data_IF_291715731039
#
_entry.id   IF_291715731039
#
_cell.length_a   1.000
_cell.length_b   1.000
_cell.length_c   1.000
_cell.angle_alpha   90.00
_cell.angle_beta   90.00
_cell.angle_gamma   90.00
#
_symmetry.space_group_name_H-M   'P 1'
#
loop_
_entity.id
_entity.type
_entity.pdbx_description
1 polymer ?
#
# COMPACT_ATOMS: atom_id res chain seq x y z
N UNK A 1 -0.03 36.85 2.84
CA UNK A 1 -0.14 35.44 4.12
C UNK A 1 -1.83 35.44 4.05
N UNK A 2 -3.07 35.88 2.95
CA UNK A 2 -4.45 35.56 2.82
C UNK A 2 -4.18 34.21 2.47
N UNK A 3 -3.37 34.07 1.05
CA UNK A 3 -3.57 32.77 0.26
C UNK A 3 -3.46 31.80 0.63
N UNK A 4 -2.50 31.33 1.28
CA UNK A 4 -1.90 30.23 2.28
C UNK A 4 -2.69 30.20 3.07
N UNK A 5 -3.84 31.04 4.25
CA UNK A 5 -4.28 30.72 5.00
C UNK A 5 -5.83 30.28 4.36
N UNK A 6 -6.31 30.71 3.11
CA UNK A 6 -7.10 30.16 2.44
C UNK A 6 -7.07 28.96 1.68
N UNK A 7 -5.93 28.63 1.23
CA UNK A 7 -5.99 27.11 0.72
C UNK A 7 -6.12 26.15 1.91
N UNK A 8 -5.86 26.56 2.96
CA UNK A 8 -5.64 25.32 4.34
C UNK A 8 -7.10 25.16 4.83
N UNK A 9 -7.94 26.53 4.43
CA UNK A 9 -9.44 26.73 4.78
C UNK A 9 -10.06 25.66 3.46
N UNK A 10 -10.13 26.11 2.71
CA UNK A 10 -10.41 25.30 1.50
C UNK A 10 -10.21 23.32 1.30
N UNK A 11 -9.24 23.24 1.76
CA UNK A 11 -8.60 21.59 1.79
C UNK A 11 -9.54 21.20 3.07
N UNK A 12 -9.15 22.03 4.32
CA UNK A 12 -10.74 21.88 5.44
C UNK A 12 -11.84 21.24 5.01
N UNK A 13 -12.42 21.85 4.33
CA UNK A 13 -13.78 22.29 3.75
C UNK A 13 -14.17 20.54 2.77
N UNK A 14 -13.07 20.67 2.16
CA UNK A 14 -13.32 19.59 0.82
C UNK A 14 -12.75 18.47 1.56
N UNK A 15 -12.08 18.09 2.49
CA UNK A 15 -12.11 16.83 3.60
C UNK A 15 -13.07 16.66 4.19
N UNK A 16 -14.06 18.07 4.86
CA UNK A 16 -15.41 17.21 5.45
C UNK A 16 -16.22 17.06 4.43
N UNK A 17 -16.09 18.31 3.08
CA UNK A 17 -17.40 17.57 2.41
C UNK A 17 -17.54 15.90 1.77
N UNK A 18 -16.01 15.56 1.96
CA UNK A 18 -15.58 14.09 1.43
C UNK A 18 -16.01 12.84 2.49
N UNK A 19 -15.93 13.22 3.60
CA UNK A 19 -16.05 13.00 4.77
C UNK A 19 -17.83 12.57 5.08
N UNK A 20 -18.58 13.73 5.00
CA UNK A 20 -19.91 13.64 4.22
C UNK A 20 -20.65 12.98 3.37
N UNK A 21 -19.79 13.20 2.38
CA UNK A 21 -20.33 12.36 1.38
C UNK A 21 -20.20 10.72 1.45
N UNK A 22 -19.56 10.18 2.74
CA UNK A 22 -19.34 9.34 3.03
C UNK A 22 -18.83 7.64 2.84
N UNK A 23 -18.84 6.94 3.44
CA UNK A 23 -18.40 5.96 2.71
C UNK A 23 -18.92 4.98 1.99
N UNK A 24 -19.11 4.15 0.58
CA UNK A 24 -19.70 3.02 0.24
C UNK A 24 -18.91 1.85 -0.04
N UNK A 25 -19.94 0.97 0.80
CA UNK A 25 -19.98 -0.15 1.36
C UNK A 25 -19.66 -0.75 -0.63
N UNK A 26 -18.04 -1.70 -0.64
CA UNK A 26 -17.86 -2.22 -1.52
C UNK A 26 -18.54 -3.68 -1.18
N UNK A 27 -18.85 -4.45 -2.28
CA UNK A 27 -18.63 -6.13 -2.67
C UNK A 27 -17.74 -6.73 -1.53
N UNK A 28 -17.02 -6.28 -1.54
CA UNK A 28 -15.68 -6.98 -0.47
C UNK A 28 -15.82 -6.63 0.74
N UNK A 29 -16.78 -5.40 1.08
CA UNK A 29 -17.01 -4.77 2.72
C UNK A 29 -17.81 -5.70 3.31
N UNK A 30 -18.87 -5.86 2.24
CA UNK A 30 -20.07 -7.06 2.45
C UNK A 30 -19.43 -8.37 2.59
N UNK A 31 -18.39 -8.79 1.77
CA UNK A 31 -18.26 -10.86 1.98
C UNK A 31 -16.94 -10.58 3.55
N UNK A 32 -16.13 -9.64 3.85
CA UNK A 32 -15.47 -9.51 5.02
C UNK A 32 -17.23 -9.22 6.19
N UNK A 33 -17.61 -8.66 6.12
CA UNK A 33 -19.13 -8.61 7.03
C UNK A 33 -19.49 -10.00 7.36
N UNK A 34 -19.80 -10.42 6.15
CA UNK A 34 -20.64 -11.62 6.30
C UNK A 34 -19.52 -13.22 6.70
N UNK A 35 -18.05 -12.58 6.54
CA UNK A 35 -17.29 -13.52 6.89
C UNK A 35 -16.88 -13.97 8.36
N UNK A 36 -16.89 -12.40 8.61
CA UNK A 36 -16.06 -12.26 10.04
C UNK A 36 -17.30 -11.78 11.45
N UNK A 37 -18.12 -10.74 11.09
CA UNK A 37 -19.10 -10.11 11.81
C UNK A 37 -20.60 -10.96 11.94
N UNK A 38 -21.21 -11.01 10.96
CA UNK A 38 -22.50 -11.68 10.78
C UNK A 38 -23.23 -10.94 9.16
N UNK A 39 -24.46 -12.17 8.84
CA UNK A 39 -24.79 -11.81 7.57
C UNK A 39 -25.42 -10.70 7.25
N UNK A 40 -25.15 -10.03 6.30
CA UNK A 40 -25.17 -8.51 5.76
C UNK A 40 -26.54 -8.13 5.37
N UNK A 41 -27.42 -8.21 6.25
CA UNK A 41 -28.87 -7.41 6.54
C UNK A 41 -28.50 -6.15 6.50
N UNK A 42 -29.30 -5.30 5.51
CA UNK A 42 -29.27 -4.22 5.89
C UNK A 42 -29.62 -2.95 7.11
N UNK A 43 -31.00 -3.54 7.82
CA UNK A 43 -31.50 -3.17 8.68
C UNK A 43 -30.24 -3.51 10.00
N UNK A 44 -29.80 -5.29 10.43
CA UNK A 44 -28.73 -5.24 10.81
C UNK A 44 -27.78 -4.17 11.21
N UNK A 45 -27.12 -4.00 10.00
CA UNK A 45 -25.92 -3.22 9.35
C UNK A 45 -25.94 -2.20 9.98
N UNK A 46 -27.48 -1.37 9.79
CA UNK A 46 -27.46 0.22 10.05
C UNK A 46 -27.36 -0.19 11.45
N UNK A 47 -28.31 -0.83 11.96
CA UNK A 47 -28.26 -1.19 14.23
C UNK A 47 -26.80 -1.00 14.39
N UNK A 48 -26.02 -2.23 13.73
CA UNK A 48 -24.39 -2.49 14.08
C UNK A 48 -23.62 -1.21 14.00
N UNK A 49 -24.12 0.19 13.05
CA UNK A 49 -23.17 1.43 12.88
C UNK A 49 -23.44 2.26 13.68
N UNK A 50 -24.72 2.06 14.09
CA UNK A 50 -25.44 3.15 15.00
C UNK A 50 -25.01 3.11 16.06
N UNK A 51 -25.12 1.55 16.58
CA UNK A 51 -24.28 1.26 18.35
C UNK A 51 -22.81 1.85 18.54
N UNK A 52 -22.57 2.21 19.96
CA UNK A 52 -21.88 3.31 20.49
C UNK A 52 -20.93 2.02 20.94
N UNK A 53 -20.62 1.34 20.89
CA UNK A 53 -19.47 0.05 21.50
C UNK A 53 -19.30 -1.23 20.42
N UNK A 54 -17.89 -1.47 20.36
CA UNK A 54 -17.12 -2.46 20.00
C UNK A 54 -16.22 -1.92 19.15
N UNK A 55 -15.05 -3.18 19.46
CA UNK A 55 -13.66 -2.63 18.92
C UNK A 55 -13.84 -3.49 16.96
N UNK A 56 -14.97 -4.02 16.88
CA UNK A 56 -15.50 -4.46 15.56
C UNK A 56 -16.23 -3.55 14.86
N UNK A 57 -17.07 -2.91 15.26
CA UNK A 57 -17.25 -1.55 14.81
C UNK A 57 -16.37 -0.74 14.22
N UNK A 58 -15.30 -0.46 15.19
CA UNK A 58 -14.60 0.96 15.21
C UNK A 58 -13.40 0.43 13.99
N UNK A 59 -13.29 -0.90 13.70
CA UNK A 59 -12.50 -1.93 12.54
C UNK A 59 -13.39 -1.91 11.42
N UNK A 60 -14.79 -1.61 11.33
CA UNK A 60 -15.61 -1.61 9.78
C UNK A 60 -15.81 -0.19 9.67
N UNK A 61 -15.90 0.97 11.03
CA UNK A 61 -16.17 1.99 10.42
C UNK A 61 -14.69 2.42 10.07
N UNK A 62 -13.72 2.18 10.17
CA UNK A 62 -12.43 2.66 9.48
C UNK A 62 -12.34 1.87 8.25
N UNK A 63 -12.20 0.84 8.32
CA UNK A 63 -12.67 0.52 6.71
C UNK A 63 -13.47 1.14 5.54
N UNK A 64 -14.94 1.78 5.92
CA UNK A 64 -16.05 2.47 5.34
C UNK A 64 -15.34 3.62 5.01
N UNK A 65 -15.02 4.63 5.81
CA UNK A 65 -14.17 5.41 5.86
C UNK A 65 -12.58 5.89 5.44
N UNK A 66 -12.26 4.57 4.92
CA UNK A 66 -10.82 4.77 4.36
C UNK A 66 -11.11 5.47 3.38
N UNK A 67 -9.85 6.86 3.10
CA UNK A 67 -10.55 7.67 2.00
C UNK A 67 -10.08 6.79 0.69
N UNK A 68 -10.61 6.30 -0.10
CA UNK A 68 -10.49 5.38 -1.14
C UNK A 68 -9.53 6.35 -2.31
N UNK A 69 -9.46 5.71 -3.24
CA UNK A 69 -8.06 6.18 -4.55
C UNK A 69 -8.75 7.41 -5.23
N UNK A 70 -10.32 7.35 -5.81
CA UNK A 70 -10.87 8.63 -6.23
C UNK A 70 -11.09 9.90 -5.49
N UNK A 71 -11.16 9.64 -4.40
CA UNK A 71 -10.83 11.09 -3.11
C UNK A 71 -10.01 11.62 -3.24
N UNK A 72 -8.89 10.44 -2.96
CA UNK A 72 -7.61 10.93 -3.46
C UNK A 72 -6.86 11.80 -4.19
N UNK A 73 -7.35 11.23 -5.82
CA UNK A 73 -7.13 11.80 -6.41
C UNK A 73 -7.89 13.05 -6.31
N UNK A 74 -8.87 13.47 -6.22
CA UNK A 74 -9.29 14.58 -6.13
C UNK A 74 -9.05 15.84 -5.01
N UNK A 75 -8.38 15.25 -4.24
CA UNK A 75 -8.04 15.97 -2.62
C UNK A 75 -6.63 16.57 -3.42
N UNK A 76 -5.22 15.55 -4.10
CA UNK A 76 -4.42 15.92 -4.36
C UNK A 76 -3.34 17.18 -4.84
N UNK A 77 -4.47 17.78 -5.39
CA UNK A 77 -4.28 19.46 -5.97
C UNK A 77 -3.98 20.04 -4.98
N UNK A 78 -5.34 20.15 -3.93
CA UNK A 78 -5.63 21.16 -2.98
C UNK A 78 -4.09 20.69 -1.83
N UNK A 79 -3.97 19.48 -1.79
CA UNK A 79 -2.78 18.88 -0.54
C UNK A 79 -1.47 19.54 -0.97
N UNK A 80 -1.11 19.42 -2.57
CA UNK A 80 0.27 20.22 -2.81
C UNK A 80 0.18 21.67 -2.53
N UNK A 81 -0.93 22.14 -3.12
CA UNK A 81 -0.90 23.50 -2.82
C UNK A 81 -1.05 24.21 -1.39
N UNK A 82 -1.49 23.50 -0.71
CA UNK A 82 -1.91 23.68 0.85
C UNK A 82 -0.54 23.96 1.66
N UNK A 83 0.50 22.80 0.84
CA UNK A 83 1.93 23.19 1.62
C UNK A 83 1.89 22.96 3.21
N UNK A 84 0.78 22.11 3.95
CA UNK A 84 0.51 21.93 5.47
C UNK A 84 2.14 21.73 5.74
N UNK A 85 2.55 22.32 7.05
CA UNK A 85 3.47 22.09 8.11
C UNK A 85 2.37 20.93 9.14
N UNK A 86 3.72 20.05 9.86
CA UNK A 86 3.20 19.32 11.07
C UNK A 86 2.33 20.11 11.69
N UNK A 87 2.40 21.28 12.57
CA UNK A 87 1.34 22.53 13.13
C UNK A 87 0.32 23.03 12.77
N UNK A 88 0.25 22.33 10.78
CA UNK A 88 -0.99 22.95 10.46
C UNK A 88 -1.96 22.05 10.02
N UNK A 89 -1.36 20.28 10.49
CA UNK A 89 -2.10 19.04 10.55
C UNK A 89 -2.38 19.03 11.76
N UNK A 90 -1.88 19.77 13.00
CA UNK A 90 -2.56 19.59 13.94
C UNK A 90 -3.55 20.62 14.61
N UNK A 91 -3.36 21.94 13.85
CA UNK A 91 -4.24 23.13 13.61
C UNK A 91 -5.75 22.41 13.14
N UNK A 92 -6.08 21.48 11.79
CA UNK A 92 -6.87 20.94 11.08
C UNK A 92 -7.46 20.29 11.61
N UNK A 93 -6.44 18.93 12.24
CA UNK A 93 -6.78 18.19 13.27
C UNK A 93 -8.48 18.74 14.53
N UNK A 94 -7.50 19.62 14.94
CA UNK A 94 -8.04 20.48 15.64
C UNK A 94 -9.75 21.04 15.49
N UNK A 95 -9.56 21.32 14.49
CA UNK A 95 -10.73 21.76 13.65
C UNK A 95 -11.83 20.73 13.06
N UNK A 96 -11.23 19.55 12.84
CA UNK A 96 -11.97 18.32 12.16
C UNK A 96 -12.37 17.95 13.21
N UNK A 97 -12.13 17.53 13.99
CA UNK A 97 -12.74 16.89 15.47
C UNK A 97 -13.84 17.93 16.35
N UNK A 98 -13.84 19.31 16.42
CA UNK A 98 -14.51 20.08 16.96
C UNK A 98 -15.55 20.39 15.97
N UNK A 99 -15.82 19.46 14.53
CA UNK A 99 -16.86 19.44 13.82
C UNK A 99 -17.87 18.47 14.09
N UNK A 100 -19.33 18.75 14.25
CA UNK A 100 -19.93 17.48 13.70
C UNK A 100 -20.24 17.14 12.58
N UNK A 101 -19.74 16.08 12.13
CA UNK A 101 -19.99 15.56 10.57
C UNK A 101 -21.24 14.21 10.52
N UNK A 102 -21.74 14.62 10.32
CA UNK A 102 -22.74 13.41 9.70
C UNK A 102 -22.30 12.72 8.37
N UNK A 103 -21.87 11.50 8.48
CA UNK A 103 -21.83 10.97 7.09
C UNK A 103 -23.00 9.78 6.61
N UNK A 104 -23.12 10.20 5.19
CA UNK A 104 -24.35 8.98 4.48
C UNK A 104 -23.14 7.46 4.31
N UNK A 105 -23.58 6.74 5.00
CA UNK A 105 -22.71 5.19 4.40
C UNK A 105 -24.30 4.34 3.63
N UNK A 106 -23.83 4.29 2.21
CA UNK A 106 -24.52 3.39 1.51
C UNK A 106 -23.93 2.26 0.74
N UNK A 107 -25.14 1.58 0.65
CA UNK A 107 -24.90 -0.17 -0.16
C UNK A 107 -24.11 0.27 -1.20
N UNK A 108 -23.87 -0.80 -2.20
CA UNK A 108 -23.41 -1.27 -3.67
C UNK A 108 -24.37 -0.35 -4.56
N UNK A 109 -24.45 0.26 -5.21
CA UNK A 109 -25.02 0.94 -6.44
C UNK A 109 -25.64 2.06 -5.77
N UNK A 110 -25.66 2.91 -4.78
CA UNK A 110 -26.07 4.30 -3.83
C UNK A 110 -27.06 3.82 -3.19
N UNK A 111 -27.47 2.68 -2.80
CA UNK A 111 -28.76 2.89 -2.27
C UNK A 111 -28.54 3.41 -0.57
N UNK A 112 -28.81 4.30 0.11
CA UNK A 112 -28.67 4.69 1.41
C UNK A 112 -28.89 3.53 2.29
N UNK A 113 -27.68 3.45 3.30
CA UNK A 113 -27.92 3.06 4.10
C UNK A 113 -28.19 3.48 6.23
N UNK A 114 -27.29 4.30 6.60
CA UNK A 114 -27.60 4.99 7.39
C UNK A 114 -26.57 6.17 7.68
N UNK A 115 -26.93 7.11 8.57
CA UNK A 115 -26.52 8.66 9.09
C UNK A 115 -25.67 8.27 10.14
N UNK A 116 -24.20 8.45 9.98
CA UNK A 116 -23.70 8.10 11.16
C UNK A 116 -23.04 9.68 11.46
N UNK A 117 -23.21 10.03 12.63
CA UNK A 117 -22.14 11.18 13.23
C UNK A 117 -21.10 10.29 13.31
N UNK A 118 -19.64 10.81 12.59
CA UNK A 118 -18.09 10.40 12.86
C UNK A 118 -17.70 10.76 14.45
N UNK A 119 -16.95 9.71 14.41
CA UNK A 119 -16.43 9.90 16.04
C UNK A 119 -14.86 9.94 15.41
N UNK A 120 -14.66 11.31 16.64
CA UNK A 120 -13.00 11.57 16.32
C UNK A 120 -11.83 10.95 16.31
N UNK A 121 -11.91 9.18 16.18
CA UNK A 121 -11.05 8.24 15.54
C UNK A 121 -11.41 8.57 14.36
N UNK A 122 -11.97 8.60 13.86
CA UNK A 122 -12.33 8.10 11.91
C UNK A 122 -11.87 9.82 12.40
N UNK A 123 -11.93 10.81 12.11
CA UNK A 123 -11.31 12.02 11.81
C UNK A 123 -10.25 11.78 11.96
N UNK A 124 -9.68 11.45 13.09
CA UNK A 124 -7.76 11.72 13.23
C UNK A 124 -7.41 10.85 12.14
N UNK A 125 -7.56 9.12 11.71
CA UNK A 125 -7.25 8.48 10.99
C UNK A 125 -7.19 8.37 9.47
N UNK A 126 -8.73 9.49 9.19
CA UNK A 126 -8.24 10.16 7.88
C UNK A 126 -7.78 10.90 7.40
N UNK A 127 -7.16 11.96 8.50
CA UNK A 127 -6.25 13.18 8.08
C UNK A 127 -4.78 12.39 8.19
N UNK A 128 -4.98 11.10 9.09
CA UNK A 128 -3.06 11.32 9.03
C UNK A 128 -2.85 10.07 7.81
N UNK A 129 -4.41 9.39 7.18
CA UNK A 129 -3.72 8.60 6.13
C UNK A 129 -3.49 9.70 4.83
N UNK A 130 -4.39 10.83 5.02
CA UNK A 130 -3.74 11.57 3.64
C UNK A 130 -2.43 11.92 3.92
N UNK A 131 -1.54 11.96 4.59
CA UNK A 131 -0.60 12.41 5.37
C UNK A 131 -0.55 14.01 4.72
N UNK A 132 -1.47 14.85 5.34
CA UNK A 132 -1.45 16.23 4.50
C UNK A 132 -0.28 17.05 4.93
N UNK A 133 0.92 16.44 5.79
CA UNK A 133 2.02 17.22 6.04
C UNK A 133 3.18 17.03 5.31
N UNK A 134 2.86 16.05 4.66
CA UNK A 134 3.81 14.94 3.76
C UNK A 134 4.01 16.17 2.00
N UNK A 135 5.12 16.70 1.92
CA UNK A 135 5.51 17.00 0.19
C UNK A 135 6.48 16.11 0.02
N UNK A 136 6.00 16.72 -1.63
CA UNK A 136 6.87 15.97 -2.60
C UNK A 136 7.90 16.84 -2.76
N UNK A 137 9.25 16.22 -2.87
CA UNK A 137 10.43 16.64 -3.84
C UNK A 137 10.33 17.67 -5.33
N UNK A 138 10.94 18.17 -5.38
CA UNK A 138 10.69 19.16 -6.30
C UNK A 138 10.86 18.76 -7.69
N UNK A 139 12.00 17.98 -7.57
CA UNK A 139 13.03 17.72 -9.04
C UNK A 139 11.85 16.29 -9.46
N UNK A 140 11.16 15.99 -8.50
CA UNK A 140 10.48 14.37 -8.72
C UNK A 140 9.40 15.11 -9.00
N UNK A 141 8.77 16.14 -8.99
CA UNK A 141 7.41 16.63 -9.00
C UNK A 141 7.83 16.93 -10.49
N UNK A 142 8.81 17.60 -10.78
CA UNK A 142 9.11 18.17 -12.25
C UNK A 142 9.17 17.16 -12.95
N UNK A 143 9.69 16.14 -12.71
CA UNK A 143 10.12 14.81 -13.91
C UNK A 143 9.05 13.78 -13.70
N UNK A 144 7.60 14.31 -13.17
CA UNK A 144 6.33 13.44 -13.19
C UNK A 144 5.25 14.40 -14.32
N UNK A 145 5.70 16.15 -14.31
CA UNK A 145 4.99 16.94 -14.84
C UNK A 145 5.64 16.74 -16.68
N UNK A 146 6.94 16.44 -16.54
CA UNK A 146 7.80 16.59 -18.29
C UNK A 146 7.42 14.90 -18.52
N UNK A 147 7.75 13.69 -17.65
CA UNK A 147 7.48 12.17 -17.74
C UNK A 147 6.56 11.56 -18.02
N UNK A 148 5.28 12.11 -17.41
CA UNK A 148 4.49 11.65 -17.39
C UNK A 148 2.95 11.69 -18.01
N UNK A 149 1.79 11.17 -18.83
CA UNK A 149 0.53 11.76 -19.34
C UNK A 149 -0.15 12.19 -18.42
N UNK A 150 -0.66 13.29 -18.47
CA UNK A 150 -1.97 13.88 -17.87
C UNK A 150 -3.06 13.18 -17.25
N UNK A 151 -3.52 12.37 -17.62
CA UNK A 151 -4.33 11.10 -17.33
C UNK A 151 -3.59 9.96 -16.10
N UNK A 152 -2.34 10.06 -16.28
CA UNK A 152 -1.40 9.03 -15.24
C UNK A 152 -1.34 10.11 -14.06
N UNK A 153 -0.71 10.97 -14.19
CA UNK A 153 -0.35 12.15 -13.31
C UNK A 153 -0.84 11.99 -11.58
N UNK A 154 -2.30 11.95 -11.93
CA UNK A 154 -2.96 12.32 -10.29
C UNK A 154 -2.74 10.69 -9.69
N UNK A 155 -2.60 9.63 -10.12
CA UNK A 155 -2.69 8.19 -9.59
C UNK A 155 -0.72 8.32 -9.53
N UNK A 156 -0.24 8.46 -9.95
CA UNK A 156 1.29 8.39 -9.66
C UNK A 156 1.26 9.84 -8.25
N UNK A 157 1.23 10.88 -8.11
CA UNK A 157 0.85 11.36 -7.16
C UNK A 157 0.58 11.17 -5.83
N UNK A 158 -1.22 10.08 -5.53
CA UNK A 158 -1.29 9.72 -4.95
C UNK A 158 -0.77 8.64 -4.35
N UNK A 159 -0.20 7.63 -5.41
CA UNK A 159 0.65 6.42 -4.96
C UNK A 159 2.16 6.92 -3.87
N UNK A 160 2.89 7.65 -4.41
CA UNK A 160 3.87 8.92 -4.01
C UNK A 160 3.32 9.60 -2.27
N UNK A 161 2.58 10.09 -2.24
CA UNK A 161 1.71 10.37 -0.67
C UNK A 161 1.83 9.03 0.14
N UNK A 162 1.26 8.22 -0.57
CA UNK A 162 0.63 7.16 -0.13
C UNK A 162 1.70 6.19 0.28
N UNK A 163 3.35 6.07 -0.43
CA UNK A 163 4.09 5.30 0.12
C UNK A 163 4.81 6.36 1.22
N UNK A 164 4.49 7.59 1.22
CA UNK A 164 5.46 8.80 2.30
C UNK A 164 6.48 8.56 2.27
N UNK A 165 7.28 8.96 0.77
CA UNK A 165 8.25 8.91 0.45
C UNK A 165 9.05 9.80 1.18
N UNK A 166 10.02 9.33 1.74
CA UNK A 166 10.98 10.63 2.15
C UNK A 166 12.08 11.51 1.21
N UNK A 167 12.49 12.13 0.80
CA UNK A 167 13.34 12.44 -0.39
C UNK A 167 14.65 12.17 0.69
N UNK A 168 15.72 11.57 -0.46
CA UNK A 168 16.76 11.22 -0.44
C UNK A 168 17.68 11.03 -1.58
N UNK A 169 18.72 11.66 -1.95
CA UNK A 169 19.09 12.18 -3.32
C UNK A 169 19.51 11.26 -4.43
N UNK A 170 19.71 10.00 -3.84
CA UNK A 170 19.84 8.70 -4.48
C UNK A 170 18.55 8.07 -4.89
N UNK A 171 17.48 8.25 -4.16
CA UNK A 171 15.91 7.47 -4.21
C UNK A 171 15.51 8.92 -5.02
N UNK A 172 15.36 10.47 -4.79
CA UNK A 172 14.85 11.25 -5.52
C UNK A 172 15.11 10.92 -7.35
N UNK A 173 16.35 10.83 -7.35
CA UNK A 173 17.27 10.57 -9.03
C UNK A 173 16.61 9.20 -9.16
N UNK A 174 16.70 8.39 -9.02
CA UNK A 174 16.06 6.68 -9.53
C UNK A 174 14.46 6.97 -9.49
N UNK A 175 13.70 8.20 -8.58
CA UNK A 175 12.29 8.33 -9.40
C UNK A 175 12.01 9.33 -10.21
N UNK A 176 12.84 10.25 -10.68
CA UNK A 176 13.23 10.68 -12.09
C UNK A 176 13.23 10.18 -13.19
N UNK A 177 14.54 9.25 -12.91
CA UNK A 177 14.59 8.09 -14.38
C UNK A 177 13.55 7.39 -14.45
N UNK A 178 12.70 6.90 -13.29
CA UNK A 178 11.79 6.26 -13.55
C UNK A 178 10.73 6.54 -14.60
N UNK A 179 10.28 8.15 -14.35
CA UNK A 179 9.13 8.69 -14.78
C UNK A 179 9.94 9.48 -16.08
N UNK A 180 11.45 9.48 -16.67
CA UNK A 180 11.56 10.10 -17.44
C UNK A 180 11.90 8.46 -18.61
N UNK A 181 12.18 7.43 -17.84
CA UNK A 181 12.40 6.25 -19.09
C UNK A 181 11.60 5.33 -19.05
N UNK A 182 10.37 4.99 -18.18
CA UNK A 182 9.47 4.36 -18.33
C UNK A 182 7.98 4.65 -19.05
N UNK A 183 7.68 3.68 -19.81
CA UNK A 183 6.71 4.20 -20.81
C UNK A 183 5.40 3.90 -19.87
N UNK A 184 4.58 4.91 -19.58
CA UNK A 184 3.15 5.10 -18.85
C UNK A 184 2.44 4.51 -20.00
N UNK A 185 2.51 4.16 -21.21
CA UNK A 185 1.73 3.27 -22.03
C UNK A 185 1.49 2.10 -21.51
N UNK A 186 2.68 1.26 -20.77
CA UNK A 186 3.13 0.07 -20.32
C UNK A 186 1.90 -0.06 -19.36
N UNK A 187 1.01 -0.96 -19.54
CA UNK A 187 -0.40 -1.72 -18.82
C UNK A 187 -0.07 -1.73 -17.22
N UNK A 188 1.74 -2.33 -17.12
CA UNK A 188 2.32 -2.61 -15.58
C UNK A 188 2.83 -1.66 -14.70
N UNK A 189 2.55 -0.36 -15.94
CA UNK A 189 3.72 0.74 -15.29
C UNK A 189 3.43 1.09 -13.90
N UNK A 190 1.94 1.14 -13.40
CA UNK A 190 1.86 1.14 -12.17
C UNK A 190 1.93 0.23 -11.06
N UNK A 191 2.02 -0.69 -11.72
CA UNK A 191 2.78 -2.13 -10.71
C UNK A 191 4.05 -1.85 -10.65
N UNK A 192 5.07 -1.76 -11.62
CA UNK A 192 6.12 -1.37 -11.26
C UNK A 192 6.68 -0.12 -10.24
N UNK A 193 5.74 0.80 -10.58
CA UNK A 193 6.16 1.94 -9.61
C UNK A 193 5.57 1.27 -8.11
N UNK A 194 4.60 1.00 -7.67
CA UNK A 194 3.85 0.14 -6.57
C UNK A 194 5.59 -1.01 -6.02
N UNK A 195 5.84 -1.31 -6.96
CA UNK A 195 7.01 -2.74 -6.82
C UNK A 195 8.28 -1.40 -6.08
N UNK A 196 8.32 -0.80 -6.57
CA UNK A 196 9.64 0.39 -6.50
C UNK A 196 9.19 0.94 -5.48
N UNK A 197 8.35 1.48 -4.77
CA UNK A 197 7.63 2.25 -3.73
C UNK A 197 7.73 1.13 -2.84
N UNK A 198 7.67 0.14 -2.67
CA UNK A 198 7.59 -1.02 -1.45
C UNK A 198 9.27 -1.22 -1.06
N UNK A 199 9.93 -1.53 -2.24
CA UNK A 199 10.96 -1.84 -2.03
C UNK A 199 11.66 -0.80 -1.40
N UNK A 200 11.66 0.64 -1.81
CA UNK A 200 12.00 1.81 -1.24
C UNK A 200 11.88 1.90 0.04
N UNK A 201 10.56 1.62 0.56
CA UNK A 201 10.04 1.67 1.75
C UNK A 201 11.00 1.23 2.82
N UNK A 202 10.93 -0.10 2.86
CA UNK A 202 11.87 -1.58 3.12
C UNK A 202 13.39 -1.29 3.61
N UNK A 203 13.89 -0.66 2.24
CA UNK A 203 15.15 -0.17 2.20
C UNK A 203 15.59 0.88 3.49
N UNK A 204 17.10 0.43 3.56
CA UNK A 204 17.79 1.94 4.42
C UNK A 204 18.19 2.95 3.49
N UNK A 205 18.31 3.85 3.84
CA UNK A 205 18.19 5.07 3.01
C UNK A 205 19.45 5.38 2.14
N UNK A 206 20.34 4.76 2.87
CA UNK A 206 21.61 4.73 1.99
C UNK A 206 22.00 3.76 0.71
N UNK A 207 21.20 2.48 0.56
CA UNK A 207 20.59 1.51 -0.28
C UNK A 207 21.13 2.07 -1.69
N UNK A 208 21.82 1.63 -2.71
CA UNK A 208 21.99 1.40 -3.83
C UNK A 208 20.58 0.87 -4.47
N UNK A 209 19.53 1.11 -5.27
CA UNK A 209 18.31 1.32 -5.26
C UNK A 209 18.24 -0.24 -6.67
N UNK A 210 19.29 -0.23 -7.28
CA UNK A 210 19.91 -1.70 -8.40
C UNK A 210 20.26 -2.85 -8.09
N UNK A 211 21.04 -2.63 -6.85
CA UNK A 211 21.33 -3.62 -5.69
C UNK A 211 19.89 -4.23 -5.04
N UNK A 212 19.02 -3.48 -4.29
CA UNK A 212 18.05 -3.82 -3.86
C UNK A 212 16.85 -4.54 -5.30
N UNK A 213 16.82 -3.83 -6.20
CA UNK A 213 16.09 -4.77 -6.78
C UNK A 213 16.43 -6.96 -7.05
N UNK A 214 17.56 -6.51 -7.43
CA UNK A 214 18.21 -7.52 -7.38
C UNK A 214 18.59 -8.67 -6.59
N UNK A 215 19.15 -7.76 -5.36
CA UNK A 215 18.47 -8.61 -4.19
C UNK A 215 16.80 -9.39 -4.13
N UNK A 216 16.09 -8.40 -4.33
CA UNK A 216 14.52 -9.01 -4.53
C UNK A 216 14.27 -9.83 -4.89
N UNK A 217 15.14 -9.98 -6.42
CA UNK A 217 14.55 -10.63 -7.71
C UNK A 217 14.97 -11.95 -7.39
N UNK A 218 16.34 -12.25 -6.34
CA UNK A 218 17.54 -13.02 -5.95
C UNK A 218 16.45 -14.18 -4.85
N UNK A 219 15.90 -13.66 -3.82
CA UNK A 219 15.02 -13.74 -3.18
C UNK A 219 13.79 -13.83 -3.56
N UNK A 220 12.95 -13.59 -4.33
CA UNK A 220 11.58 -14.44 -5.02
C UNK A 220 11.86 -15.70 -6.28
N UNK A 221 13.53 -15.93 -6.63
CA UNK A 221 13.58 -16.57 -7.52
C UNK A 221 14.08 -18.08 -6.40
N UNK A 222 14.61 -17.85 -4.96
CA UNK A 222 15.10 -18.75 -4.02
C UNK A 222 13.50 -19.41 -3.48
N UNK A 223 12.18 -18.14 -3.07
CA UNK A 223 11.03 -18.55 -3.12
C UNK A 223 10.54 -19.17 -4.17
N UNK A 224 10.66 -18.95 -5.19
CA UNK A 224 9.82 -20.21 -6.56
C UNK A 224 10.56 -21.53 -6.73
N UNK A 225 12.29 -21.39 -6.34
CA UNK A 225 12.35 -23.19 -6.10
C UNK A 225 12.10 -23.56 -4.96
N UNK A 226 11.95 -23.07 -4.10
CA UNK A 226 10.83 -23.82 -2.93
C UNK A 226 9.78 -24.18 -3.30
N UNK A 227 8.85 -23.39 -3.50
CA UNK A 227 7.78 -23.75 -3.96
C UNK A 227 7.44 -24.92 -4.79
N UNK A 228 8.21 -24.86 -5.98
CA UNK A 228 8.57 -25.87 -7.07
C UNK A 228 8.71 -27.45 -6.77
N UNK A 229 9.93 -27.14 -5.68
CA UNK A 229 10.25 -28.42 -5.10
C UNK A 229 8.94 -28.40 -3.87
N UNK A 230 8.43 -27.90 -3.29
CA UNK A 230 7.34 -28.17 -2.27
C UNK A 230 6.27 -28.76 -3.27
N UNK A 231 5.95 -28.91 -4.13
CA UNK A 231 4.88 -29.16 -5.31
C UNK A 231 5.33 -30.60 -5.65
N UNK A 232 6.38 -31.10 -5.88
CA UNK A 232 7.33 -32.36 -6.43
C UNK A 232 7.18 -33.26 -5.10
N UNK A 233 7.48 -32.89 -3.95
CA UNK A 233 7.06 -33.50 -2.28
C UNK A 233 5.91 -34.18 -2.61
N UNK A 234 4.69 -32.56 -2.53
CA UNK A 234 3.71 -33.57 -2.14
C UNK A 234 3.01 -34.47 -3.23
N UNK A 235 3.40 -34.33 -4.35
CA UNK A 235 2.92 -35.00 -5.07
C UNK A 235 3.37 -36.95 -5.08
N UNK A 236 4.78 -36.54 -3.89
CA UNK A 236 5.51 -38.12 -3.35
C UNK A 236 4.60 -38.55 -1.91
N UNK A 237 4.31 -37.35 -1.15
CA UNK A 237 3.64 -37.68 -0.10
C UNK A 237 2.65 -36.94 0.31
N UNK A 238 1.79 -37.36 1.25
CA UNK A 238 0.52 -36.74 1.44
C UNK A 238 1.15 -35.55 2.75
N UNK A 239 -0.06 -34.54 2.54
CA UNK A 239 0.10 -33.41 3.19
C UNK A 239 0.87 -33.31 4.72
N UNK A 240 0.31 -34.93 5.40
CA UNK A 240 0.30 -34.82 6.80
C UNK A 240 1.56 -35.71 7.16
N UNK A 241 2.10 -36.10 6.21
CA UNK A 241 3.58 -36.86 5.91
C UNK A 241 4.44 -35.76 5.99
N UNK A 242 4.58 -34.71 5.30
CA UNK A 242 5.22 -33.39 4.81
C UNK A 242 5.45 -32.46 5.96
N UNK A 243 4.34 -32.51 6.82
CA UNK A 243 3.94 -31.64 7.91
C UNK A 243 4.67 -32.35 9.67
N UNK A 244 4.42 -33.22 9.53
CA UNK A 244 5.30 -33.78 10.33
C UNK A 244 6.35 -34.29 10.48
N UNK A 245 7.21 -34.03 9.06
CA UNK A 245 8.96 -34.11 8.41
C UNK A 245 9.32 -32.31 8.35
N UNK A 246 8.69 -31.38 9.13
CA UNK A 246 8.25 -29.73 9.72
C UNK A 246 8.32 -29.36 7.99
N UNK A 247 8.19 -29.79 7.05
CA UNK A 247 7.84 -29.20 5.53
C UNK A 247 6.39 -28.03 5.73
N UNK A 248 6.58 -26.54 5.71
CA UNK A 248 5.70 -25.94 5.45
C UNK A 248 5.11 -25.53 3.96
N UNK A 249 4.11 -25.53 3.85
CA UNK A 249 3.88 -24.98 2.83
C UNK A 249 3.95 -23.43 2.64
N UNK A 250 4.70 -23.16 1.49
CA UNK A 250 4.86 -21.92 0.60
C UNK A 250 3.23 -20.99 0.74
N UNK A 251 3.31 -19.90 1.33
CA UNK A 251 1.84 -19.29 1.67
C UNK A 251 1.87 -18.07 0.57
N UNK A 252 2.86 -18.18 -0.88
CA UNK A 252 2.75 -17.45 -1.75
C UNK A 252 2.74 -18.47 -3.22
N UNK A 253 1.95 -17.70 -4.04
CA UNK A 253 1.22 -17.63 -5.46
C UNK A 253 2.30 -18.22 -6.28
N UNK A 254 3.14 -19.17 -7.13
CA UNK A 254 3.78 -19.08 -8.11
C UNK A 254 3.63 -17.98 -8.96
N UNK A 255 2.46 -17.66 -9.55
CA UNK A 255 2.24 -16.79 -10.83
C UNK A 255 2.59 -15.26 -10.18
N UNK A 256 1.89 -15.31 -9.02
CA UNK A 256 2.55 -13.66 -8.32
C UNK A 256 4.13 -13.61 -8.07
N UNK A 257 4.84 -14.50 -7.83
CA UNK A 257 5.95 -14.66 -7.83
C UNK A 257 7.30 -14.10 -9.01
N UNK A 258 6.39 -14.91 -10.26
CA UNK A 258 6.55 -14.53 -11.67
C UNK A 258 6.54 -13.22 -12.52
N UNK A 259 4.84 -12.65 -11.64
CA UNK A 259 4.64 -11.65 -12.25
C UNK A 259 5.61 -10.46 -11.64
N UNK A 260 6.28 -10.87 -10.30
CA UNK A 260 6.89 -9.63 -9.75
C UNK A 260 7.99 -9.50 -10.07
N UNK A 261 8.56 -10.91 -10.73
CA UNK A 261 10.09 -10.97 -10.87
C UNK A 261 10.13 -10.24 -12.52
N UNK A 262 9.15 -10.40 -13.21
CA UNK A 262 8.62 -9.94 -14.39
C UNK A 262 8.67 -8.52 -14.16
N UNK A 263 7.81 -7.88 -13.40
CA UNK A 263 8.08 -6.08 -12.84
C UNK A 263 9.55 -5.67 -12.64
N UNK A 264 10.66 -6.58 -11.56
CA UNK A 264 11.57 -5.97 -11.79
C UNK A 264 12.71 -5.99 -12.80
N UNK A 265 12.33 -7.07 -13.74
CA UNK A 265 13.49 -6.70 -15.12
C UNK A 265 12.76 -6.05 -15.71
N UNK A 266 11.04 -5.07 -16.14
CA UNK A 266 11.07 -4.37 -16.63
C UNK A 266 11.53 -2.53 -16.29
N UNK A 267 11.62 -2.79 -14.78
CA UNK A 267 12.00 -1.44 -13.83
C UNK A 267 13.69 -1.51 -14.67
N UNK A 268 14.15 -2.50 -14.25
CA UNK A 268 15.72 -3.32 -14.33
C UNK A 268 16.08 -2.48 -15.67
N UNK A 269 15.19 -2.92 -16.98
CA UNK A 269 15.52 -2.74 -18.44
C UNK A 269 15.29 -1.47 -19.07
N UNK A 270 13.90 -0.82 -18.42
CA UNK A 270 13.94 0.79 -18.64
C UNK A 270 14.93 1.75 -17.49
N UNK A 271 15.16 1.89 -16.95
CA UNK A 271 15.66 2.66 -16.14
C UNK A 271 17.46 2.15 -16.65
N UNK A 272 18.23 1.08 -16.27
CA UNK A 272 19.32 0.55 -15.71
C UNK A 272 19.90 -0.08 -17.46
N UNK A 273 19.04 -0.38 -18.47
CA UNK A 273 19.17 -0.72 -19.90
C UNK A 273 19.96 -2.45 -19.41
N UNK A 274 20.09 -2.83 -18.16
CA UNK A 274 20.58 -4.25 -17.91
C UNK A 274 19.68 -4.67 -16.85
N UNK A 275 19.42 -6.21 -17.13
CA UNK A 275 18.65 -6.72 -16.07
C UNK A 275 20.22 -8.08 -15.61
N UNK A 276 19.66 -8.56 -14.32
CA UNK A 276 21.00 -9.72 -13.96
C UNK A 276 19.88 -11.12 -14.32
N UNK A 277 20.68 -11.59 -15.31
CA UNK A 277 20.08 -13.14 -15.81
C UNK A 277 20.43 -13.57 -14.29
N UNK A 278 19.50 -14.34 -13.38
CA UNK A 278 19.33 -15.18 -13.00
C UNK A 278 19.81 -15.95 -13.24
N UNK A 279 20.95 -17.44 -13.10
CA UNK A 279 20.84 -18.40 -13.59
C UNK A 279 20.31 -19.42 -12.56
N UNK A 280 19.93 -20.99 -12.91
CA UNK A 280 19.12 -21.22 -11.74
C UNK A 280 20.83 -22.00 -11.24
N UNK A 281 21.38 -21.26 -10.04
CA UNK A 281 21.87 -22.16 -9.35
C UNK A 281 21.88 -23.61 -9.33
N UNK A 282 23.07 -24.72 -9.93
CA UNK A 282 23.24 -26.12 -9.53
C UNK A 282 22.39 -26.38 -7.99
N UNK A 283 21.55 -27.37 -8.05
CA UNK A 283 21.04 -28.06 -7.02
C UNK A 283 21.57 -27.66 -5.67
N UNK A 284 21.55 -26.11 -4.79
CA UNK A 284 21.44 -26.16 -3.04
C UNK A 284 20.51 -27.10 -2.76
N UNK A 285 21.49 -28.03 -1.93
CA UNK A 285 20.84 -29.11 -1.25
C UNK A 285 19.72 -28.18 -0.30
N UNK A 286 18.74 -29.31 -0.04
CA UNK A 286 17.65 -28.94 0.97
C UNK A 286 17.95 -28.50 2.39
N UNK A 287 17.80 -27.51 2.14
CA UNK A 287 17.82 -26.85 3.90
C UNK A 287 17.18 -27.83 4.94
N UNK A 288 17.44 -29.24 5.01
CA UNK A 288 16.99 -29.94 6.16
C UNK A 288 16.88 -29.13 7.30
N UNK A 289 15.82 -28.32 7.94
CA UNK A 289 15.96 -28.05 9.67
C UNK A 289 15.97 -29.26 10.41
N UNK A 290 17.00 -29.66 10.18
CA UNK A 290 17.44 -31.28 10.92
C UNK A 290 19.19 -31.20 10.77
N UNK A 291 19.35 -30.20 11.87
CA UNK A 291 20.71 -30.15 12.99
C UNK A 291 21.06 -28.71 13.49
N UNK A 292 19.97 -27.87 14.47
CA UNK A 292 20.06 -26.87 15.09
C UNK A 292 20.50 -27.95 16.30
N UNK A 293 21.83 -28.71 16.98
CA UNK A 293 21.49 -29.73 18.58
C UNK A 293 22.48 -28.50 19.09
N UNK A 294 22.80 -27.35 19.13
CA UNK A 294 23.02 -26.33 19.83
C UNK A 294 22.33 -24.87 19.86
N UNK A 295 21.97 -23.95 20.53
CA UNK A 295 21.00 -23.16 20.92
C UNK A 295 22.17 -21.53 20.04
N UNK A 296 22.72 -21.64 20.14
CA UNK A 296 24.07 -20.61 19.70
C UNK A 296 24.11 -21.04 18.06
N UNK A 297 24.00 -21.88 17.17
CA UNK A 297 23.65 -21.72 15.65
C UNK A 297 22.53 -20.78 15.78
N UNK A 298 21.76 -21.68 16.37
CA UNK A 298 20.44 -20.58 15.86
C UNK A 298 20.43 -18.99 15.87
N UNK A 299 21.48 -18.25 16.78
CA UNK A 299 21.41 -17.10 16.82
C UNK A 299 22.67 -16.82 15.55
N UNK A 300 22.89 -17.39 15.43
CA UNK A 300 24.11 -16.80 14.11
C UNK A 300 23.72 -17.14 12.87
N UNK A 301 22.46 -18.26 12.36
CA UNK A 301 21.50 -18.17 11.31
C UNK A 301 20.56 -16.89 11.37
N UNK A 302 20.14 -16.12 12.01
CA UNK A 302 19.17 -14.61 12.15
C UNK A 302 20.13 -13.54 12.20
N UNK A 303 20.74 -13.46 11.91
CA UNK A 303 22.01 -12.28 11.68
C UNK A 303 22.68 -12.31 10.55
N UNK A 304 22.38 -13.31 9.60
CA UNK A 304 22.81 -12.67 7.89
C UNK A 304 21.75 -12.75 7.36
#
# INVERSE_FOLDING_TARGET
MSDATNNKYHLLEQITAAMQAGGQLTVAVLDYIDAALFPPDPDRLAAFLSDDAGCERDSLMDLIFYPDHSVQIALEPLLAEARCSADDEKVLLGRLIARKIDAMVSLPGGRPLARIQLPDFIKSQYLARLKVSWQMDSDVAAAIETGVSEAIRPHVKVRLRNAGFRSAANRSRFLCHFFERMADSDPDYLACLDLALSLLASAKMAADVYDLLVEHKCFLFRSLQQAGRFEVLLRQSNMETLMLQGFRAPHVSRDDLLREMRLIDLICSGIFGKTEAIAPPMEEPVRQVSDLDTPEAVIQSLMR
#
